data_IF_357981172294
#
_entry.id   IF_357981172294
#
_cell.length_a   1.000
_cell.length_b   1.000
_cell.length_c   1.000
_cell.angle_alpha   90.00
_cell.angle_beta   90.00
_cell.angle_gamma   90.00
#
_symmetry.space_group_name_H-M   'P 1'
#
loop_
_entity.id
_entity.type
_entity.pdbx_description
1 polymer ?
#
# COMPACT_ATOMS: atom_id res chain seq x y z
N UNK A 1 14.45 -50.04 -28.19
CA UNK A 1 15.70 -51.20 -28.40
C UNK A 1 15.97 -51.30 -26.79
N UNK A 2 15.57 -52.26 -26.53
CA UNK A 2 16.59 -53.11 -26.06
C UNK A 2 17.14 -52.95 -25.02
N UNK A 3 17.19 -53.53 -23.37
CA UNK A 3 17.25 -54.48 -22.70
C UNK A 3 16.96 -54.62 -21.20
N UNK A 4 15.73 -54.70 -20.40
CA UNK A 4 15.85 -56.05 -19.63
C UNK A 4 17.26 -56.13 -18.88
N UNK A 5 17.13 -56.45 -17.13
CA UNK A 5 17.55 -57.57 -16.43
C UNK A 5 17.56 -56.93 -15.23
N UNK A 6 17.00 -57.58 -14.08
CA UNK A 6 16.58 -58.51 -13.21
C UNK A 6 17.35 -59.37 -12.48
N UNK A 7 17.06 -59.43 -11.34
CA UNK A 7 17.31 -60.27 -10.24
C UNK A 7 18.38 -60.36 -9.27
N UNK A 8 18.06 -60.76 -7.81
CA UNK A 8 17.69 -61.58 -6.49
C UNK A 8 17.44 -61.22 -5.92
N UNK A 9 16.50 -61.93 -5.30
CA UNK A 9 16.14 -62.66 -3.70
C UNK A 9 17.32 -63.04 -3.12
N UNK A 10 17.23 -63.27 -1.86
CA UNK A 10 17.48 -64.00 -0.75
C UNK A 10 17.99 -63.78 0.67
N UNK A 11 17.20 -63.94 1.37
CA UNK A 11 16.27 -64.88 2.12
C UNK A 11 16.84 -64.71 3.53
N UNK A 12 15.92 -64.57 4.37
CA UNK A 12 15.09 -64.84 6.04
C UNK A 12 16.54 -65.26 6.97
N UNK A 13 16.70 -65.05 8.15
CA UNK A 13 16.60 -65.75 9.56
C UNK A 13 16.03 -65.22 10.50
N UNK A 14 15.13 -65.51 10.92
CA UNK A 14 14.15 -65.97 12.20
C UNK A 14 15.07 -66.21 13.16
N UNK A 15 14.87 -65.17 14.39
CA UNK A 15 15.31 -65.36 15.57
C UNK A 15 13.89 -64.92 16.46
N UNK A 16 12.73 -65.87 16.77
CA UNK A 16 12.62 -65.28 18.22
C UNK A 16 13.14 -65.34 19.57
N UNK A 17 13.06 -64.75 20.08
CA UNK A 17 13.38 -64.32 21.90
C UNK A 17 11.90 -63.80 22.31
N UNK A 18 10.68 -64.52 23.05
CA UNK A 18 10.08 -64.38 23.89
C UNK A 18 10.87 -63.52 25.25
N UNK A 19 9.93 -62.30 26.03
CA UNK A 19 10.69 -62.40 27.22
C UNK A 19 9.48 -61.37 27.49
N UNK A 20 8.54 -61.44 28.81
CA UNK A 20 7.47 -61.39 29.13
C UNK A 20 7.15 -60.26 29.42
N UNK A 21 6.10 -59.68 29.85
CA UNK A 21 5.60 -58.29 29.68
C UNK A 21 6.05 -57.45 31.44
N UNK A 22 6.29 -56.55 31.50
CA UNK A 22 5.88 -55.27 32.21
C UNK A 22 4.99 -54.36 31.78
N UNK A 23 3.70 -54.45 32.10
CA UNK A 23 2.47 -53.45 32.06
C UNK A 23 3.20 -52.18 32.82
N UNK A 24 4.09 -51.30 32.02
CA UNK A 24 4.29 -49.86 32.41
C UNK A 24 2.91 -49.68 32.11
N UNK A 25 2.21 -49.20 33.00
CA UNK A 25 1.02 -48.01 33.17
C UNK A 25 1.21 -46.57 32.33
N UNK A 26 0.94 -46.68 30.86
CA UNK A 26 1.14 -45.28 30.63
C UNK A 26 0.37 -44.60 31.07
N UNK A 27 0.76 -43.74 32.16
CA UNK A 27 0.25 -42.54 32.73
C UNK A 27 -0.49 -41.28 31.22
N UNK A 28 -1.59 -41.67 31.44
CA UNK A 28 -2.91 -40.35 30.73
C UNK A 28 -2.23 -39.30 31.13
N UNK A 29 -1.05 -39.09 31.15
CA UNK A 29 -1.02 -37.67 31.32
C UNK A 29 -1.20 -36.65 30.38
N UNK A 30 -2.34 -36.02 30.74
CA UNK A 30 -3.00 -34.89 30.00
C UNK A 30 -2.05 -33.97 29.03
N UNK A 31 -2.23 -33.94 27.75
CA UNK A 31 -1.01 -33.01 26.78
C UNK A 31 -1.77 -31.92 27.23
N UNK A 32 -1.14 -31.01 28.01
CA UNK A 32 -1.24 -29.42 28.35
C UNK A 32 -0.99 -29.49 26.57
N UNK A 33 -2.39 -28.81 26.31
CA UNK A 33 -2.14 -27.84 25.26
C UNK A 33 -1.34 -27.27 25.08
N UNK A 34 0.08 -27.08 25.16
CA UNK A 34 0.87 -26.12 25.16
C UNK A 34 0.28 -25.03 23.97
N UNK A 35 -0.23 -24.00 24.12
CA UNK A 35 -0.80 -22.66 23.82
C UNK A 35 0.73 -22.58 23.00
N UNK A 36 0.47 -23.18 21.44
CA UNK A 36 1.54 -22.49 20.91
C UNK A 36 0.74 -20.94 20.03
N UNK A 37 1.60 -20.28 21.51
CA UNK A 37 1.36 -18.88 21.12
C UNK A 37 2.33 -18.52 19.85
N UNK A 38 1.70 -18.62 18.59
CA UNK A 38 2.31 -18.35 17.41
C UNK A 38 3.58 -17.45 17.41
N UNK A 39 4.57 -17.96 17.17
CA UNK A 39 5.36 -16.93 16.92
C UNK A 39 5.51 -15.85 15.98
N UNK A 40 4.58 -15.70 15.06
CA UNK A 40 4.20 -15.39 13.78
C UNK A 40 2.66 -14.62 14.00
N UNK A 41 2.49 -13.38 13.58
CA UNK A 41 1.58 -12.24 13.33
C UNK A 41 1.68 -11.98 12.07
N UNK A 42 0.37 -11.37 11.55
CA UNK A 42 -0.03 -10.85 10.08
C UNK A 42 -0.67 -9.68 10.48
N UNK A 43 -0.46 -8.40 9.82
CA UNK A 43 -0.92 -7.45 9.60
C UNK A 43 -1.67 -7.05 8.50
N UNK A 44 -2.94 -6.35 7.94
CA UNK A 44 -3.06 -6.04 6.93
C UNK A 44 -3.09 -4.64 6.62
N UNK A 45 -1.86 -4.41 5.82
CA UNK A 45 -1.28 -3.22 5.83
C UNK A 45 -2.43 -2.26 5.15
N UNK A 46 -3.27 -2.42 4.38
CA UNK A 46 -4.23 -1.94 3.66
C UNK A 46 -5.24 -1.43 3.88
N UNK A 47 -5.83 -2.32 4.89
CA UNK A 47 -6.77 -2.15 5.66
C UNK A 47 -6.57 -1.02 6.77
N UNK A 48 -5.50 -0.92 7.30
CA UNK A 48 -4.86 -0.32 8.12
C UNK A 48 -4.19 1.74 7.72
N UNK A 49 -3.96 1.24 6.28
CA UNK A 49 -3.32 2.36 5.94
C UNK A 49 -5.07 3.13 5.45
N UNK A 50 -5.91 2.19 4.88
CA UNK A 50 -7.32 2.83 4.63
C UNK A 50 -8.09 3.54 5.68
N UNK A 51 -7.79 2.60 6.70
CA UNK A 51 -8.77 2.95 7.73
C UNK A 51 -8.31 3.97 9.02
N UNK A 52 -6.85 4.12 8.59
CA UNK A 52 -6.40 5.21 9.49
C UNK A 52 -6.92 6.34 10.01
N UNK A 53 -6.84 7.28 10.82
CA UNK A 53 -7.28 8.72 11.17
C UNK A 53 -6.40 9.41 10.40
N UNK A 54 -4.89 8.73 9.80
CA UNK A 54 -4.35 9.70 9.32
C UNK A 54 -4.73 10.60 7.80
N UNK A 55 -4.83 9.05 7.27
CA UNK A 55 -5.81 8.69 5.73
C UNK A 55 -6.90 9.50 5.55
N UNK A 56 -7.71 9.42 6.70
CA UNK A 56 -9.04 9.90 6.25
C UNK A 56 -8.82 11.34 7.09
N UNK A 57 -7.96 12.23 7.44
CA UNK A 57 -7.77 13.31 7.59
C UNK A 57 -6.96 14.23 6.12
N UNK A 58 -5.51 13.40 6.15
CA UNK A 58 -4.35 14.48 5.45
C UNK A 58 -4.44 13.73 4.06
N UNK A 59 -4.78 12.41 3.84
CA UNK A 59 -4.75 11.57 2.70
C UNK A 59 -5.86 12.15 1.95
N UNK A 60 -7.35 11.87 2.63
CA UNK A 60 -8.19 12.22 1.00
C UNK A 60 -8.47 13.85 1.46
N UNK A 61 -7.86 14.43 2.19
CA UNK A 61 -7.33 15.81 1.94
C UNK A 61 -6.38 16.15 0.29
N UNK A 62 -5.48 15.76 0.63
CA UNK A 62 -4.12 15.65 -0.34
C UNK A 62 -4.92 15.18 -2.07
N UNK A 63 -5.98 13.84 -1.71
CA UNK A 63 -6.17 13.41 -2.76
C UNK A 63 -7.20 14.30 -3.29
N UNK A 64 -8.32 14.95 -2.71
CA UNK A 64 -9.20 15.84 -2.96
C UNK A 64 -8.35 17.34 -3.82
N UNK A 65 -7.26 17.83 -3.04
CA UNK A 65 -5.97 19.10 -3.64
C UNK A 65 -5.79 18.26 -4.85
N UNK A 66 -4.90 16.97 -5.53
CA UNK A 66 -4.67 16.87 -6.24
C UNK A 66 -5.57 16.55 -7.21
N UNK A 67 -7.00 16.31 -7.59
CA UNK A 67 -8.18 15.97 -8.09
C UNK A 67 -8.85 17.56 -8.32
N UNK A 68 -8.98 18.45 -7.82
CA UNK A 68 -9.37 20.06 -8.05
C UNK A 68 -7.94 20.69 -8.75
N UNK A 69 -6.77 20.22 -8.87
CA UNK A 69 -5.51 20.94 -9.05
C UNK A 69 -5.96 20.37 -11.12
N UNK A 70 -5.72 19.05 -10.76
CA UNK A 70 -5.83 18.44 -12.56
C UNK A 70 -7.25 19.38 -13.42
N UNK A 71 -8.54 19.13 -12.68
CA UNK A 71 -9.37 19.35 -12.86
C UNK A 71 -9.65 21.58 -13.40
N UNK A 72 -8.55 21.93 -12.69
CA UNK A 72 -8.23 23.15 -12.75
C UNK A 72 -7.44 23.79 -14.23
N UNK A 73 -6.61 22.70 -14.29
CA UNK A 73 -5.39 22.66 -15.14
C UNK A 73 -6.61 22.61 -16.58
N UNK A 74 -7.33 21.63 -16.52
CA UNK A 74 -7.84 20.89 -17.64
C UNK A 74 -9.07 22.23 -18.02
N UNK A 75 -9.85 22.77 -17.11
CA UNK A 75 -10.68 23.65 -17.61
C UNK A 75 -9.65 25.15 -17.94
N UNK A 76 -9.14 25.52 -17.81
CA UNK A 76 -7.78 26.42 -18.20
C UNK A 76 -7.41 26.36 -19.42
N UNK A 77 -6.88 24.88 -19.89
CA UNK A 77 -6.76 24.52 -21.01
C UNK A 77 -7.30 24.70 -21.94
N UNK A 78 -8.71 23.95 -22.14
CA UNK A 78 -10.02 24.07 -22.57
C UNK A 78 -10.28 25.58 -23.05
N UNK A 79 -10.28 26.15 -21.86
CA UNK A 79 -11.06 27.74 -21.86
C UNK A 79 -9.66 28.39 -23.39
N UNK A 80 -8.33 28.30 -23.29
CA UNK A 80 -7.35 28.59 -23.94
C UNK A 80 -7.30 28.31 -25.45
N UNK A 81 -7.43 27.12 -25.61
CA UNK A 81 -8.44 26.46 -26.78
C UNK A 81 -9.15 27.08 -27.26
N UNK A 82 -10.45 27.05 -26.73
CA UNK A 82 -11.48 27.82 -27.01
C UNK A 82 -11.70 29.58 -27.43
N UNK A 83 -10.98 30.03 -26.69
CA UNK A 83 -9.95 31.42 -27.25
C UNK A 83 -9.19 31.00 -28.14
N UNK A 84 -8.28 30.28 -28.78
CA UNK A 84 -7.68 30.27 -29.42
C UNK A 84 -8.88 30.06 -31.20
N UNK A 85 -9.43 29.30 -31.04
CA UNK A 85 -10.26 28.73 -31.84
C UNK A 85 -11.34 30.14 -32.21
N UNK A 86 -12.00 30.53 -31.28
CA UNK A 86 -12.41 32.29 -32.06
C UNK A 86 -11.68 32.73 -32.16
N UNK A 87 -10.90 33.23 -32.00
CA UNK A 87 -9.62 34.28 -32.51
C UNK A 87 -9.56 33.88 -33.73
N UNK A 88 -9.39 32.56 -34.36
CA UNK A 88 -9.32 32.04 -36.05
C UNK A 88 -10.38 32.24 -36.43
N UNK A 89 -11.98 32.33 -35.95
CA UNK A 89 -13.09 31.99 -36.38
C UNK A 89 -13.40 33.85 -36.94
N UNK A 90 -12.62 34.40 -35.76
CA UNK A 90 -12.45 36.17 -36.27
C UNK A 90 -12.10 36.42 -36.94
N UNK A 91 -10.63 36.19 -37.26
CA UNK A 91 -10.16 36.29 -38.65
C UNK A 91 -10.65 36.15 -39.98
N UNK A 92 -10.79 34.50 -39.96
CA UNK A 92 -11.41 34.64 -41.20
C UNK A 92 -13.16 34.74 -41.66
N UNK A 93 -13.74 35.39 -40.50
CA UNK A 93 -14.90 36.42 -40.94
C UNK A 93 -14.57 37.57 -41.42
N UNK A 94 -13.04 38.41 -41.14
CA UNK A 94 -12.82 39.62 -41.24
C UNK A 94 -13.28 40.27 -40.06
N UNK A 95 -13.42 40.05 -38.95
CA UNK A 95 -14.03 41.14 -37.89
C UNK A 95 -13.05 41.63 -37.08
N UNK A 96 -11.79 40.84 -37.12
CA UNK A 96 -10.33 41.71 -36.44
C UNK A 96 -9.46 41.50 -37.76
N UNK A 97 -8.62 42.65 -37.28
CA UNK A 97 -7.55 43.12 -38.43
C UNK A 97 -6.33 42.17 -38.14
N UNK A 98 -5.31 41.97 -38.98
CA UNK A 98 -4.35 41.06 -39.15
C UNK A 98 -3.38 41.59 -37.95
N UNK A 99 -3.17 43.49 -37.36
CA UNK A 99 -2.31 43.43 -36.56
C UNK A 99 -3.00 42.65 -35.26
N UNK A 100 -4.16 43.28 -35.06
CA UNK A 100 -4.83 42.45 -33.73
C UNK A 100 -4.98 41.31 -33.49
N UNK A 101 -5.10 40.35 -34.72
CA UNK A 101 -5.19 38.66 -34.61
C UNK A 101 -3.89 38.77 -34.17
N UNK A 102 -2.75 38.55 -34.61
CA UNK A 102 -1.70 38.76 -34.18
C UNK A 102 -0.85 38.99 -32.62
N UNK A 103 -1.41 40.05 -31.68
CA UNK A 103 -1.57 40.45 -30.84
C UNK A 103 -2.52 39.99 -30.11
N UNK A 104 -3.23 39.37 -30.09
CA UNK A 104 -4.13 38.11 -29.05
C UNK A 104 -3.64 37.00 -29.46
N UNK A 105 -2.99 36.41 -30.65
CA UNK A 105 -2.50 35.22 -30.75
C UNK A 105 -1.10 34.99 -29.92
N UNK A 106 -0.26 35.95 -29.70
CA UNK A 106 0.87 36.30 -28.89
C UNK A 106 0.58 35.88 -27.24
N UNK A 107 -0.52 36.95 -27.02
CA UNK A 107 -1.30 37.10 -25.73
C UNK A 107 -1.87 35.49 -25.51
N UNK A 108 -2.13 34.95 -26.33
CA UNK A 108 -2.92 33.56 -25.76
C UNK A 108 -1.53 32.50 -25.43
N UNK A 109 -0.44 32.51 -26.57
CA UNK A 109 0.90 31.68 -26.34
C UNK A 109 1.29 31.97 -25.38
N UNK A 110 1.67 33.45 -24.51
CA UNK A 110 1.89 33.50 -23.77
C UNK A 110 1.37 33.05 -22.48
N UNK A 111 -0.04 33.24 -22.13
CA UNK A 111 -0.69 32.38 -21.47
C UNK A 111 -0.86 30.86 -21.54
N UNK A 112 -0.27 30.07 -22.27
CA UNK A 112 -0.43 28.68 -22.60
C UNK A 112 0.97 28.28 -21.89
N UNK A 113 2.12 29.08 -22.43
CA UNK A 113 3.51 28.94 -21.25
C UNK A 113 3.68 28.87 -20.14
N UNK A 114 2.63 30.13 -19.94
CA UNK A 114 2.36 30.35 -18.44
C UNK A 114 1.74 29.09 -17.28
N UNK A 115 0.64 28.99 -18.28
CA UNK A 115 -0.18 27.78 -17.59
C UNK A 115 0.70 26.76 -17.74
N UNK A 116 1.53 25.94 -18.76
CA UNK A 116 2.44 24.52 -18.60
C UNK A 116 3.26 24.78 -17.85
N UNK A 117 4.11 26.22 -17.36
CA UNK A 117 5.18 26.22 -16.14
C UNK A 117 4.50 26.01 -14.82
N UNK A 118 3.45 26.15 -14.68
CA UNK A 118 2.23 26.68 -13.50
C UNK A 118 1.69 25.26 -13.17
N UNK A 119 1.45 24.42 -14.13
CA UNK A 119 1.01 23.06 -14.17
C UNK A 119 2.29 22.25 -13.33
N UNK A 120 3.05 22.17 -14.34
CA UNK A 120 4.62 21.80 -13.97
C UNK A 120 4.85 21.95 -12.28
N UNK A 121 5.05 23.01 -11.86
CA UNK A 121 5.74 23.63 -10.82
C UNK A 121 4.09 22.92 -9.40
N UNK A 122 3.38 23.18 -10.04
CA UNK A 122 2.07 22.67 -9.10
C UNK A 122 2.07 21.05 -8.67
N UNK A 123 2.25 20.22 -9.76
CA UNK A 123 2.67 18.70 -9.68
C UNK A 123 3.77 18.07 -9.16
N UNK A 124 4.77 18.83 -9.44
CA UNK A 124 5.80 19.00 -8.47
C UNK A 124 5.78 18.89 -7.05
N UNK A 125 5.36 20.31 -7.03
CA UNK A 125 4.76 20.20 -5.32
C UNK A 125 3.63 19.15 -4.48
N UNK A 126 2.82 18.90 -5.54
CA UNK A 126 2.00 17.80 -5.70
C UNK A 126 2.40 16.49 -5.20
N UNK A 127 3.34 15.65 -6.24
CA UNK A 127 4.57 14.56 -5.63
C UNK A 127 5.02 14.82 -4.38
N UNK A 128 5.21 16.36 -4.48
CA UNK A 128 6.19 16.14 -3.22
C UNK A 128 5.65 15.97 -1.72
N UNK A 129 4.41 16.30 -1.92
CA UNK A 129 3.30 16.57 -0.57
C UNK A 129 2.95 15.02 -0.51
N UNK A 130 2.86 14.23 -1.65
CA UNK A 130 2.13 12.72 -1.93
C UNK A 130 3.49 11.67 -1.19
N UNK A 131 4.80 11.96 -1.23
CA UNK A 131 5.85 11.42 -1.08
C UNK A 131 6.39 11.57 0.53
N UNK A 132 5.72 13.10 0.96
CA UNK A 132 6.21 12.92 2.39
C UNK A 132 4.90 12.38 3.13
N UNK A 133 3.51 12.31 2.99
CA UNK A 133 2.45 12.26 3.74
C UNK A 133 2.46 10.31 3.02
N UNK A 134 3.11 9.76 1.96
CA UNK A 134 3.70 8.55 2.18
C UNK A 134 4.20 7.61 2.99
N UNK A 135 5.88 8.33 3.38
CA UNK A 135 6.81 8.17 4.06
C UNK A 135 5.98 8.08 5.10
N UNK A 136 5.15 9.38 5.54
CA UNK A 136 4.75 8.97 7.06
C UNK A 136 4.18 7.98 7.72
N UNK A 137 3.29 7.87 6.60
CA UNK A 137 2.44 6.76 6.90
C UNK A 137 3.28 5.37 7.01
N UNK A 138 3.67 5.13 6.22
CA UNK A 138 4.54 4.23 6.74
C UNK A 138 5.62 3.92 7.59
N UNK A 139 6.30 4.74 8.07
CA UNK A 139 7.02 5.07 9.33
C UNK A 139 5.72 4.90 10.70
N UNK A 140 4.47 5.67 10.76
CA UNK A 140 3.89 5.35 11.84
C UNK A 140 3.12 3.63 11.68
N UNK A 141 2.85 3.60 10.57
CA UNK A 141 2.62 2.04 10.51
C UNK A 141 3.90 1.16 11.13
N UNK A 142 4.94 1.28 10.36
CA UNK A 142 6.61 0.36 11.11
C UNK A 142 6.29 1.16 12.29
N UNK A 143 6.37 2.10 12.82
CA UNK A 143 6.21 2.05 15.00
C UNK A 143 5.38 1.62 15.50
N UNK A 144 3.92 1.54 14.94
CA UNK A 144 2.75 0.88 15.44
C UNK A 144 3.43 -0.71 15.31
N UNK A 145 4.00 -1.21 14.65
CA UNK A 145 4.21 -2.68 14.46
C UNK A 145 5.02 -2.91 15.68
N UNK A 146 6.12 -1.84 15.70
CA UNK A 146 7.10 -2.15 16.56
C UNK A 146 6.18 -1.74 18.45
N UNK A 147 5.59 -1.00 18.38
CA UNK A 147 5.19 -1.16 19.58
C UNK A 147 4.18 -2.15 20.06
N UNK A 148 3.18 -2.74 19.40
CA UNK A 148 2.43 -3.72 19.39
C UNK A 148 3.18 -4.90 19.57
N UNK A 149 4.19 -4.78 19.13
CA UNK A 149 5.21 -6.19 19.59
C UNK A 149 6.30 -5.89 20.27
N UNK A 150 6.54 -4.79 21.50
CA UNK A 150 7.57 -4.62 22.44
C UNK A 150 7.78 -5.52 23.31
N UNK A 151 7.16 -6.54 23.67
CA UNK A 151 7.24 -8.01 24.72
C UNK A 151 8.06 -8.81 23.63
N UNK A 152 8.35 -8.96 22.35
CA UNK A 152 8.74 -9.48 21.30
C UNK A 152 7.57 -11.35 21.09
N UNK A 153 6.46 -10.79 21.55
CA UNK A 153 5.59 -12.18 21.22
C UNK A 153 5.76 -12.43 20.45
N UNK A 154 6.03 -11.69 19.13
CA UNK A 154 5.95 -12.09 17.80
C UNK A 154 7.36 -12.33 17.18
N UNK A 155 7.73 -13.45 16.34
CA UNK A 155 9.21 -13.47 16.01
C UNK A 155 9.32 -13.10 14.55
N UNK A 156 7.98 -12.27 14.08
CA UNK A 156 7.99 -12.33 12.87
C UNK A 156 6.27 -11.69 12.35
N UNK A 157 6.57 -10.69 11.92
CA UNK A 157 4.77 -9.87 11.43
C UNK A 157 5.02 -9.66 9.85
N UNK A 158 4.17 -10.57 9.33
CA UNK A 158 3.74 -10.58 8.10
C UNK A 158 3.04 -9.40 7.61
N UNK A 159 2.86 -9.05 6.05
CA UNK A 159 2.03 -8.18 5.75
C UNK A 159 0.72 -9.54 5.15
N UNK A 160 -0.49 -9.27 5.43
CA UNK A 160 -1.36 -9.99 5.00
C UNK A 160 -1.56 -10.52 3.24
N UNK A 161 -1.11 -9.49 2.60
CA UNK A 161 -1.08 -9.53 0.71
C UNK A 161 -0.23 -10.71 1.18
N UNK A 162 0.93 -11.05 1.47
CA UNK A 162 1.67 -12.32 0.95
C UNK A 162 1.19 -13.56 1.41
N UNK A 163 0.03 -13.71 2.08
CA UNK A 163 0.03 -14.64 2.97
C UNK A 163 -1.45 -15.84 1.89
N UNK A 164 -1.33 -16.83 1.52
CA UNK A 164 -2.73 -17.13 1.07
C UNK A 164 -4.09 -17.87 1.80
N UNK A 165 -3.47 -18.15 2.99
CA UNK A 165 -4.16 -18.65 4.07
C UNK A 165 -3.30 -18.43 5.58
N UNK A 166 -4.47 -18.03 6.35
CA UNK A 166 -3.60 -17.81 8.18
C UNK A 166 -5.33 -18.07 8.73
N UNK A 167 -4.46 -18.37 9.90
CA UNK A 167 -5.33 -18.59 11.06
C UNK A 167 -5.86 -16.96 11.37
N UNK A 168 -7.19 -16.69 11.46
CA UNK A 168 -7.23 -15.36 12.22
C UNK A 168 -7.23 -15.13 13.74
N UNK A 169 -6.92 -15.72 14.48
CA UNK A 169 -6.29 -15.58 16.14
C UNK A 169 -4.13 -15.12 15.71
N UNK A 170 -3.96 -15.07 14.64
CA UNK A 170 -2.79 -14.75 14.16
C UNK A 170 -2.66 -13.30 13.76
N UNK A 171 -4.33 -12.72 13.31
CA UNK A 171 -4.17 -11.08 12.62
C UNK A 171 -4.42 -10.25 14.28
N UNK A 172 -2.98 -9.17 14.01
CA UNK A 172 -3.01 -8.20 14.81
C UNK A 172 -3.40 -6.85 14.00
N UNK A 173 -3.96 -6.93 13.10
CA UNK A 173 -4.70 -5.80 12.24
C UNK A 173 -5.40 -4.51 13.09
N UNK A 174 -6.37 -4.72 13.95
CA UNK A 174 -6.81 -3.99 14.87
C UNK A 174 -6.37 -3.35 15.67
N UNK A 175 -5.21 -4.11 16.40
CA UNK A 175 -4.03 -3.35 17.35
C UNK A 175 -2.97 -2.52 16.89
N UNK A 176 -2.98 -3.06 15.43
CA UNK A 176 -2.11 -2.19 14.47
C UNK A 176 -2.45 -0.67 14.44
N UNK A 177 -3.85 -0.97 13.61
CA UNK A 177 -4.97 0.53 13.02
C UNK A 177 -4.80 1.15 14.59
N UNK A 178 -4.97 0.73 15.82
CA UNK A 178 -5.28 1.22 16.82
C UNK A 178 -4.36 2.20 17.53
N UNK A 179 -2.90 1.39 17.20
CA UNK A 179 -1.65 1.97 17.43
C UNK A 179 -1.10 3.51 16.69
N UNK A 180 -1.87 3.00 15.27
CA UNK A 180 -1.22 4.13 14.53
C UNK A 180 -2.06 5.57 14.69
N UNK A 181 -3.21 4.93 15.25
CA UNK A 181 -4.28 6.40 15.36
C UNK A 181 -3.42 6.94 16.63
N UNK A 182 -3.28 6.37 17.79
CA UNK A 182 -2.39 6.55 19.17
C UNK A 182 -1.19 7.75 18.50
N UNK A 183 -0.61 7.00 17.80
CA UNK A 183 1.07 7.85 17.23
C UNK A 183 0.58 9.15 16.41
N UNK A 184 -0.26 9.04 15.52
CA UNK A 184 -0.64 9.97 15.02
C UNK A 184 -1.28 11.40 15.63
N UNK A 185 -2.42 10.64 16.85
CA UNK A 185 -2.95 11.67 17.39
C UNK A 185 -2.00 12.61 18.82
N UNK A 186 -0.59 11.92 18.82
CA UNK A 186 0.60 12.52 20.00
C UNK A 186 1.26 13.52 18.80
N UNK A 187 1.26 13.15 17.68
CA UNK A 187 2.57 13.75 16.65
C UNK A 187 1.38 15.27 16.47
N UNK A 188 0.24 15.08 16.45
CA UNK A 188 -0.87 16.73 16.54
C UNK A 188 -0.61 16.85 17.24
N UNK A 189 -0.76 16.44 18.33
CA UNK A 189 -0.63 17.57 19.97
C UNK A 189 1.32 17.96 20.14
N UNK A 190 1.78 17.77 19.30
CA UNK A 190 3.49 18.75 19.54
C UNK A 190 3.54 19.39 18.99
N UNK A 191 2.74 19.68 17.69
CA UNK A 191 2.90 20.39 16.46
C UNK A 191 1.78 22.25 17.05
#
# INVERSE_FOLDING_TARGET
MKKIFLVALIAAATMTSCKEAQTEKVDEGAAAATEVVGDLAFVNTDKVLAESEIFKSEGIALKEKTEKAQQSWAREEQKLQGEAAKLQEQYQKGLITTIAAQTKQEEIEKRVTTLQNRVQKEAQTLDEENFVFTNRMQDLLLRAVQEVNADKKYKMVLNASALLDADLALDITDAVLAKVNELYAAEKKEK
#
